data_IF_289528277424
#
_entry.id   IF_289528277424
#
_cell.length_a   1.000
_cell.length_b   1.000
_cell.length_c   1.000
_cell.angle_alpha   90.00
_cell.angle_beta   90.00
_cell.angle_gamma   90.00
#
_symmetry.space_group_name_H-M   'P 1'
#
loop_
_entity.id
_entity.type
_entity.pdbx_description
1 polymer ?
#
# COMPACT_ATOMS: atom_id res chain seq x y z
N UNK A 1 -11.44 4.13 -6.90
CA UNK A 1 -12.39 3.88 -7.89
C UNK A 1 -13.73 5.14 -7.79
N UNK A 2 -14.20 5.37 -7.06
CA UNK A 2 -14.93 6.91 -7.24
C UNK A 2 -14.55 8.13 -8.01
N UNK A 3 -13.01 8.21 -7.61
CA UNK A 3 -12.40 9.47 -8.72
C UNK A 3 -12.62 8.91 -10.13
N UNK A 4 -12.16 7.88 -10.52
CA UNK A 4 -11.67 6.77 -11.62
C UNK A 4 -13.21 7.09 -12.33
N UNK A 5 -14.43 7.00 -12.21
CA UNK A 5 -15.60 7.15 -12.35
C UNK A 5 -15.91 8.49 -13.13
N UNK A 6 -15.55 9.43 -12.04
CA UNK A 6 -15.96 11.14 -12.01
C UNK A 6 -14.54 11.60 -13.51
N UNK A 7 -13.77 10.70 -12.81
CA UNK A 7 -13.12 11.28 -13.85
C UNK A 7 -13.47 10.90 -15.73
N UNK A 8 -13.80 9.94 -15.34
CA UNK A 8 -14.49 8.69 -16.66
C UNK A 8 -15.34 9.31 -17.29
N UNK A 9 -16.36 10.14 -16.74
CA UNK A 9 -17.80 10.69 -16.93
C UNK A 9 -18.68 9.51 -17.62
N UNK A 10 -17.90 8.43 -17.23
CA UNK A 10 -19.14 7.53 -18.22
C UNK A 10 -18.55 5.66 -17.45
N UNK A 11 -19.54 4.72 -17.69
CA UNK A 11 -19.42 3.49 -17.20
C UNK A 11 -19.14 2.63 -18.48
N UNK A 12 -18.65 3.02 -19.47
CA UNK A 12 -17.91 2.23 -20.20
C UNK A 12 -16.18 1.55 -20.07
N UNK A 13 -16.52 0.35 -20.26
CA UNK A 13 -15.10 0.28 -19.82
C UNK A 13 -14.06 0.27 -20.19
N UNK A 14 -13.57 0.88 -21.70
CA UNK A 14 -12.52 1.12 -22.19
C UNK A 14 -12.24 2.73 -21.51
N UNK A 15 -12.97 3.63 -21.42
CA UNK A 15 -12.99 5.06 -21.00
C UNK A 15 -12.45 4.88 -19.34
N UNK A 16 -13.16 4.14 -18.34
CA UNK A 16 -13.06 3.87 -17.12
C UNK A 16 -10.84 3.12 -16.95
N UNK A 17 -11.16 2.04 -17.28
CA UNK A 17 -9.67 1.81 -17.59
C UNK A 17 -8.49 3.02 -18.09
N UNK A 18 -8.81 3.44 -19.04
CA UNK A 18 -8.48 5.17 -19.28
C UNK A 18 -8.08 6.21 -18.00
N UNK A 19 -9.00 6.02 -17.40
CA UNK A 19 -9.51 7.00 -16.31
C UNK A 19 -8.70 6.14 -15.55
N UNK A 20 -8.42 5.04 -14.86
CA UNK A 20 -7.58 4.37 -14.29
C UNK A 20 -6.00 4.70 -14.37
N UNK A 21 -5.87 4.19 -15.54
CA UNK A 21 -4.29 4.12 -15.87
C UNK A 21 -3.41 5.16 -15.89
N UNK A 22 -4.02 6.90 -16.07
CA UNK A 22 -3.89 8.26 -15.89
C UNK A 22 -3.73 8.61 -14.19
N UNK A 23 -4.17 7.37 -13.14
CA UNK A 23 -4.30 8.20 -11.74
C UNK A 23 -3.17 8.58 -11.38
N UNK A 24 -3.15 9.62 -10.48
CA UNK A 24 -2.47 9.87 -10.08
C UNK A 24 -2.62 10.04 -7.64
N UNK A 25 -3.52 9.08 -7.59
CA UNK A 25 -3.92 9.56 -6.06
C UNK A 25 -2.57 9.26 -4.96
N UNK A 26 -2.86 10.48 -4.61
CA UNK A 26 -2.25 11.11 -3.81
C UNK A 26 -2.68 11.05 -2.32
N UNK A 27 -3.57 10.87 -1.64
CA UNK A 27 -4.52 10.92 -0.27
C UNK A 27 -5.04 9.19 -0.87
N UNK A 28 -4.35 8.14 0.26
CA UNK A 28 -4.31 6.60 0.07
C UNK A 28 -4.62 6.54 1.81
N UNK A 29 -5.14 5.33 1.78
CA UNK A 29 -4.18 4.59 3.06
C UNK A 29 -2.71 3.41 2.86
N UNK A 30 -2.84 2.98 1.56
CA UNK A 30 -1.46 2.25 1.72
C UNK A 30 -0.36 2.93 1.85
N UNK A 31 0.69 1.91 1.86
CA UNK A 31 1.94 2.78 2.10
C UNK A 31 2.87 3.21 1.29
N UNK A 32 3.41 4.05 1.29
CA UNK A 32 3.94 4.59 -0.11
C UNK A 32 3.40 5.45 -0.44
N UNK A 33 4.42 6.53 -1.91
CA UNK A 33 4.07 7.66 -2.45
C UNK A 33 2.75 7.47 -3.35
N UNK A 34 2.11 8.22 -3.77
CA UNK A 34 1.18 8.57 -5.10
C UNK A 34 0.65 7.36 -5.40
N UNK A 35 -0.39 6.79 -5.47
CA UNK A 35 -0.58 5.35 -6.44
C UNK A 35 -0.61 5.64 -7.66
N UNK A 36 0.40 5.15 -8.80
CA UNK A 36 0.65 5.78 -10.33
C UNK A 36 0.85 4.21 -11.17
N UNK A 37 0.19 4.61 -11.78
CA UNK A 37 0.75 2.68 -12.63
C UNK A 37 1.60 2.99 -14.03
N UNK A 38 2.61 2.20 -14.28
CA UNK A 38 3.59 2.21 -15.44
C UNK A 38 2.23 1.44 -16.30
N UNK A 39 2.75 1.43 -18.11
CA UNK A 39 2.20 0.75 -18.85
C UNK A 39 1.86 -0.61 -18.94
N UNK A 40 2.27 -1.34 -17.66
CA UNK A 40 1.88 -2.63 -17.43
C UNK A 40 0.80 -2.57 -16.47
N UNK A 41 0.57 -1.60 -16.10
CA UNK A 41 -0.84 -1.35 -14.70
C UNK A 41 0.16 -1.90 -13.71
N UNK A 42 1.29 -1.62 -13.06
CA UNK A 42 1.67 -1.90 -12.10
C UNK A 42 1.78 -0.82 -11.29
N UNK A 43 1.58 -0.82 -10.04
CA UNK A 43 1.63 0.47 -9.28
C UNK A 43 3.24 0.40 -8.76
N UNK A 44 3.36 1.74 -9.17
CA UNK A 44 5.36 1.66 -9.36
C UNK A 44 6.03 2.47 -7.59
N UNK A 45 5.00 2.60 -6.90
CA UNK A 45 5.20 3.41 -5.82
C UNK A 45 4.36 2.02 -4.75
N UNK A 46 4.71 0.76 -4.73
CA UNK A 46 3.92 -0.12 -4.41
C UNK A 46 5.28 -0.17 -3.15
N UNK A 47 4.41 0.05 -1.98
CA UNK A 47 5.70 -0.57 -1.05
C UNK A 47 5.31 -1.21 0.09
N UNK A 48 6.00 -2.43 0.42
CA UNK A 48 5.76 -3.62 1.18
C UNK A 48 6.23 -2.90 2.70
N UNK A 49 5.19 -3.53 3.90
CA UNK A 49 5.97 -3.36 5.18
C UNK A 49 6.10 -4.75 5.96
N UNK A 50 6.97 -4.73 6.61
CA UNK A 50 7.91 -5.97 7.38
C UNK A 50 7.38 -5.66 8.37
N UNK A 51 6.28 -6.95 8.99
CA UNK A 51 5.77 -7.29 10.27
C UNK A 51 5.97 -8.11 11.22
N UNK A 52 5.34 -7.72 12.74
CA UNK A 52 6.46 -8.53 13.30
C UNK A 52 5.07 -9.20 14.39
N UNK A 53 4.43 -10.16 14.92
CA UNK A 53 3.95 -10.88 15.84
C UNK A 53 4.42 -10.01 17.35
N UNK A 54 4.72 -8.97 18.37
CA UNK A 54 4.50 -8.45 19.76
C UNK A 54 4.10 -8.50 20.89
N UNK A 55 4.42 -9.42 21.67
CA UNK A 55 3.07 -9.41 22.88
C UNK A 55 1.94 -9.48 22.08
N UNK A 56 1.79 -10.67 21.29
CA UNK A 56 0.50 -11.27 20.84
C UNK A 56 -0.07 -10.10 20.00
N UNK A 57 0.41 -8.87 19.18
CA UNK A 57 0.03 -7.80 18.35
C UNK A 57 0.79 -7.59 17.03
N UNK A 58 0.12 -7.90 16.04
CA UNK A 58 0.93 -7.58 14.73
C UNK A 58 1.46 -5.79 14.81
N UNK A 59 2.56 -6.16 14.99
CA UNK A 59 3.41 -4.32 14.63
C UNK A 59 4.17 -4.08 13.56
N UNK A 60 4.11 -3.30 12.76
CA UNK A 60 4.72 -3.10 11.46
C UNK A 60 6.08 -2.33 11.97
N UNK A 61 6.97 -3.06 11.48
CA UNK A 61 8.39 -2.82 12.32
C UNK A 61 9.37 -2.08 11.12
N UNK A 62 9.05 -2.38 9.68
CA UNK A 62 9.54 -1.75 8.76
C UNK A 62 8.43 -0.96 7.64
N UNK A 63 8.71 -0.28 6.75
CA UNK A 63 9.80 0.85 6.68
C UNK A 63 9.66 1.13 8.26
N UNK A 64 10.73 2.27 8.27
CA UNK A 64 10.77 3.11 9.71
C UNK A 64 9.37 4.33 9.66
N UNK A 65 9.36 4.92 8.88
CA UNK A 65 8.69 6.54 8.05
C UNK A 65 6.73 5.06 8.59
N UNK A 66 6.72 3.81 8.25
CA UNK A 66 5.27 3.72 8.78
C UNK A 66 5.50 2.51 10.05
N UNK A 67 6.86 2.36 10.95
CA UNK A 67 6.73 1.33 11.84
C UNK A 67 5.97 1.75 13.32
N UNK A 68 5.57 1.30 14.04
CA UNK A 68 4.59 1.40 15.43
C UNK A 68 5.73 0.34 16.63
N UNK A 69 6.58 -0.26 16.22
CA UNK A 69 7.30 -0.80 16.63
C UNK A 69 8.72 -0.93 16.31
N UNK A 70 9.44 -1.09 17.31
CA UNK A 70 11.33 -1.50 16.40
C UNK A 70 11.14 -3.26 16.24
N UNK A 71 12.06 -3.69 15.25
CA UNK A 71 12.13 -4.83 14.99
C UNK A 71 13.16 -5.59 16.11
N UNK A 72 12.41 -6.68 16.53
CA UNK A 72 13.12 -7.60 17.52
C UNK A 72 14.17 -8.24 16.37
N UNK A 73 14.98 -8.75 16.98
CA UNK A 73 16.14 -9.77 16.58
C UNK A 73 17.15 -9.89 17.31
N UNK A 74 17.82 -11.05 17.72
CA UNK A 74 17.02 -12.42 16.79
C UNK A 74 15.74 -12.42 17.26
N UNK A 75 15.06 -13.58 16.91
CA UNK A 75 13.69 -14.21 17.28
C UNK A 75 13.59 -14.67 18.64
N UNK A 76 12.61 -14.27 19.43
CA UNK A 76 13.09 -15.02 20.98
C UNK A 76 11.81 -16.17 20.99
N UNK A 77 12.73 -17.12 21.68
CA UNK A 77 12.35 -18.04 21.56
C UNK A 77 10.75 -18.52 21.93
N UNK A 78 9.55 -19.04 21.17
CA UNK A 78 8.13 -19.24 21.74
C UNK A 78 7.82 -19.30 23.11
N UNK A 79 8.29 -19.49 23.85
CA UNK A 79 8.25 -19.54 25.24
C UNK A 79 8.14 -17.83 25.82
N UNK A 80 8.78 -17.29 24.97
CA UNK A 80 8.86 -15.65 25.43
C UNK A 80 8.61 -14.65 24.53
N UNK A 81 7.48 -14.93 23.49
CA UNK A 81 6.87 -14.08 22.39
C UNK A 81 5.31 -13.81 22.92
#
# INVERSE_FOLDING_TARGET
LIDALERAASTDPAKLREAIAKTNLKQHIAPGDAIVFNEQGQNVNATVTMQQVQKGQIRVVLPKAYADADPIFPIPGWSKV
#
